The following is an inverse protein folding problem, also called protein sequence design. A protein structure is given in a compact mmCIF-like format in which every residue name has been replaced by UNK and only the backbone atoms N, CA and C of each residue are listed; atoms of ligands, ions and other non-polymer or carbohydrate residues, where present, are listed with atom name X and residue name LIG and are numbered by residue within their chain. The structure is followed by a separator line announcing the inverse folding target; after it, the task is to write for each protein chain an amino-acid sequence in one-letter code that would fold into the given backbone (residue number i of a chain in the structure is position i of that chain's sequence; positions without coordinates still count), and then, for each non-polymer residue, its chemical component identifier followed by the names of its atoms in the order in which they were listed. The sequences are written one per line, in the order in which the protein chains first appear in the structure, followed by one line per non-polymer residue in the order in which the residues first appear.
data_IF_482448444968
#
_entry.id   IF_482448444968
#
_cell.length_a   1.000
_cell.length_b   1.000
_cell.length_c   1.000
_cell.angle_alpha   90.00
_cell.angle_beta   90.00
_cell.angle_gamma   90.00
#
_symmetry.space_group_name_H-M   'P 1'
#
loop_
_entity.id
_entity.type
_entity.pdbx_description
1 polymer ?
#
# COMPACT_ATOMS: atom_id res chain seq x y z
N UNK A 1 17.34 4.72 9.09
CA UNK A 1 16.17 4.35 9.19
C UNK A 1 15.68 3.20 10.03
N UNK A 2 15.11 3.45 10.97
CA UNK A 2 14.63 2.74 11.82
C UNK A 2 13.30 2.08 11.56
N UNK A 3 12.60 1.12 12.47
CA UNK A 3 11.47 0.58 11.80
C UNK A 3 11.17 0.75 13.31
N UNK A 4 9.69 1.67 13.91
CA UNK A 4 9.15 1.39 15.05
C UNK A 4 8.12 0.81 15.03
N UNK A 5 7.44 0.24 13.85
CA UNK A 5 6.66 -0.86 14.20
C UNK A 5 5.63 -1.19 13.08
N UNK A 6 4.74 -1.76 13.02
CA UNK A 6 3.96 -1.90 11.99
C UNK A 6 2.77 -1.41 11.96
N UNK A 7 1.66 -1.31 11.23
CA UNK A 7 0.02 -0.92 11.42
C UNK A 7 -0.15 -1.89 10.05
N UNK A 8 -1.77 -2.61 10.65
CA UNK A 8 -2.32 -3.09 9.32
C UNK A 8 -3.71 -2.01 9.21
N UNK A 9 -3.81 -1.73 7.82
CA UNK A 9 -5.16 -0.80 7.17
C UNK A 9 -5.52 -1.59 5.66
N UNK A 10 -6.91 -1.58 6.40
CA UNK A 10 -7.57 -1.99 4.79
C UNK A 10 -7.24 -0.36 3.92
N UNK A 11 -7.00 -0.95 2.81
CA UNK A 11 -6.80 0.06 1.46
C UNK A 11 -8.02 0.09 0.41
N UNK A 12 -9.41 0.73 0.49
CA UNK A 12 -10.33 0.69 -0.95
C UNK A 12 -10.25 1.45 -1.88
N UNK A 13 -9.77 0.68 -2.81
CA UNK A 13 -9.19 1.65 -4.37
C UNK A 13 -10.90 0.80 -5.42
N UNK A 14 -11.46 2.13 -5.37
CA UNK A 14 -12.26 2.17 -6.54
C UNK A 14 -11.71 2.24 -7.68
N UNK A 15 -12.27 1.07 -8.11
CA UNK A 15 -12.25 0.35 -9.52
C UNK A 15 -13.92 0.49 -10.48
N UNK A 16 -13.26 0.62 -12.04
CA UNK A 16 -14.15 1.13 -12.79
C UNK A 16 -14.98 -0.97 -12.64
N UNK A 17 -14.78 -1.43 -12.46
CA UNK A 17 -15.42 -3.28 -12.61
C UNK A 17 -15.94 -3.32 -10.76
N UNK A 18 -15.79 -2.60 -10.19
CA UNK A 18 -15.75 -3.12 -8.57
C UNK A 18 -15.03 -2.09 -7.91
N UNK A 19 -14.95 -2.57 -6.55
CA UNK A 19 -13.76 -1.97 -5.47
C UNK A 19 -12.74 -2.75 -5.28
N UNK A 20 -11.31 -2.52 -5.06
CA UNK A 20 -10.21 -3.31 -5.05
C UNK A 20 -10.21 -3.36 -3.44
N UNK A 21 -9.82 -4.49 -2.69
CA UNK A 21 -9.48 -3.77 -1.32
C UNK A 21 -8.37 -4.90 -0.51
N UNK A 22 -7.60 -3.96 -0.14
CA UNK A 22 -6.21 -4.21 -0.06
C UNK A 22 -6.03 -4.36 1.26
N UNK A 23 -5.55 -5.40 1.94
CA UNK A 23 -4.89 -5.32 3.58
C UNK A 23 -3.90 -5.73 3.93
N UNK A 24 -2.99 -4.19 3.52
CA UNK A 24 -1.42 -4.27 3.16
C UNK A 24 -0.82 -3.86 5.20
N UNK A 25 0.25 -4.68 5.43
CA UNK A 25 0.84 -4.38 6.43
C UNK A 25 1.84 -3.10 5.86
N UNK A 26 1.78 -1.85 7.00
CA UNK A 26 2.71 -1.16 6.52
C UNK A 26 3.80 -1.10 7.66
N UNK A 27 5.02 -0.95 7.60
CA UNK A 27 5.99 -0.48 8.42
C UNK A 27 6.38 0.97 8.22
N UNK A 28 6.31 1.40 9.77
CA UNK A 28 6.07 2.56 10.12
C UNK A 28 7.66 3.03 10.35
N UNK A 29 8.12 3.89 9.57
CA UNK A 29 9.64 4.25 9.52
C UNK A 29 10.12 5.62 10.21
N UNK A 30 10.63 5.84 11.51
CA UNK A 30 11.41 7.20 12.74
C UNK A 30 11.32 8.11 11.71
N UNK A 31 11.43 8.51 10.57
CA UNK A 31 12.32 9.43 9.64
C UNK A 31 11.83 9.19 8.58
N UNK A 32 10.66 8.62 7.96
CA UNK A 32 9.71 8.74 7.15
C UNK A 32 8.69 10.23 6.59
N UNK A 33 9.55 11.20 5.51
CA UNK A 33 8.75 12.20 5.91
C UNK A 33 8.24 11.85 4.45
N UNK A 34 7.29 10.65 4.22
CA UNK A 34 6.50 10.75 3.17
C UNK A 34 4.98 11.12 3.61
N UNK A 35 4.48 12.35 2.46
CA UNK A 35 3.22 12.44 2.44
C UNK A 35 1.53 11.45 2.22
N UNK A 36 2.75 10.37 1.54
CA UNK A 36 1.49 9.50 0.62
C UNK A 36 1.62 7.74 1.58
N UNK A 37 1.08 7.25 0.52
CA UNK A 37 1.26 5.48 0.82
C UNK A 37 2.15 4.89 -0.48
N UNK A 38 2.83 4.55 -0.11
CA UNK A 38 3.93 3.84 -0.64
C UNK A 38 3.56 2.09 -0.83
N UNK A 39 2.66 2.16 -2.48
CA UNK A 39 2.02 0.30 -2.23
C UNK A 39 3.32 0.22 -2.94
N UNK A 40 3.80 -1.20 -2.60
CA UNK A 40 5.30 -2.06 -3.34
C UNK A 40 4.83 -3.11 -4.24
N UNK A 41 5.44 -2.89 -5.24
CA UNK A 41 5.20 -3.93 -6.31
C UNK A 41 4.83 -5.30 -6.11
N UNK A 42 4.90 -5.74 -4.69
CA UNK A 42 4.12 -7.07 -4.49
C UNK A 42 2.94 -7.11 -4.02
N UNK A 43 2.78 -6.31 -3.81
CA UNK A 43 0.94 -5.41 -3.94
C UNK A 43 0.50 -5.39 -5.01
N UNK A 44 1.52 -4.79 -5.67
CA UNK A 44 0.66 -4.57 -6.96
C UNK A 44 0.37 -5.93 -7.67
N UNK A 45 1.41 -6.55 -7.92
CA UNK A 45 1.42 -7.82 -8.44
C UNK A 45 0.19 -9.08 -7.66
N UNK A 46 0.30 -9.21 -5.97
CA UNK A 46 -0.91 -9.61 -6.02
C UNK A 46 -2.02 -9.67 -6.26
N UNK A 47 -2.37 -7.88 -6.18
CA UNK A 47 -3.92 -7.72 -6.45
C UNK A 47 -4.24 -7.08 -7.96
N UNK A 48 -2.85 -7.42 -9.16
CA UNK A 48 -3.58 -7.63 -10.28
C UNK A 48 -3.37 -6.00 -10.86
N UNK A 49 -2.73 -5.04 -10.17
CA UNK A 49 -2.65 -3.78 -10.61
C UNK A 49 -1.75 -3.63 -11.60
N UNK A 50 -2.10 -3.18 -12.77
CA UNK A 50 -1.10 -3.29 -13.49
C UNK A 50 -0.56 -1.60 -13.97
N UNK A 51 0.16 -0.74 -13.52
CA UNK A 51 0.59 0.57 -13.82
C UNK A 51 0.82 0.69 -15.17
N UNK A 52 -0.25 1.22 -16.32
CA UNK A 52 -0.20 1.25 -17.63
C UNK A 52 0.03 2.67 -17.60
N UNK A 53 1.32 3.43 -18.38
CA UNK A 53 1.73 4.75 -18.86
C UNK A 53 1.06 5.45 -19.87
#
# INVERSE_FOLDING_TARGET
MTSIGTIIKEIIIPHRKGNIRLNPEFVVLDDAHIQGLLLGTDYQRMYGIDIYN
#
